data_IF_860492775726
#
_entry.id   IF_860492775726
#
_cell.length_a   1.000
_cell.length_b   1.000
_cell.length_c   1.000
_cell.angle_alpha   90.00
_cell.angle_beta   90.00
_cell.angle_gamma   90.00
#
_symmetry.space_group_name_H-M   'P 1'
#
loop_
_entity.id
_entity.type
_entity.pdbx_description
1 polymer ?
#
# COMPACT_ATOMS: atom_id res chain seq x y z
N UNK A 1 1.43 25.50 66.15
CA UNK A 1 2.23 24.37 65.65
C UNK A 1 1.60 23.16 64.84
N UNK A 2 0.80 22.13 65.21
CA UNK A 2 1.05 21.17 64.29
C UNK A 2 0.46 21.53 62.64
N UNK A 3 -0.39 22.31 62.34
CA UNK A 3 -0.84 22.59 61.10
C UNK A 3 0.04 22.86 60.13
N UNK A 4 1.17 23.53 60.60
CA UNK A 4 2.35 23.57 59.68
C UNK A 4 3.37 22.48 59.56
N UNK A 5 3.30 21.36 60.26
CA UNK A 5 4.12 20.36 60.03
C UNK A 5 3.37 19.55 59.28
N UNK A 6 2.35 19.85 59.17
CA UNK A 6 1.21 18.87 58.02
C UNK A 6 1.44 19.43 56.93
N UNK A 7 1.39 20.68 56.54
CA UNK A 7 1.32 21.24 55.68
C UNK A 7 2.77 21.14 54.52
N UNK A 8 4.09 21.06 55.19
CA UNK A 8 5.68 20.78 54.72
C UNK A 8 5.69 19.54 54.04
N UNK A 9 4.99 18.59 54.94
CA UNK A 9 4.59 16.93 54.80
C UNK A 9 3.74 16.61 53.38
N UNK A 10 2.68 17.47 53.21
CA UNK A 10 1.59 17.30 51.87
C UNK A 10 2.80 18.04 51.06
N UNK A 11 3.69 19.15 50.90
CA UNK A 11 4.60 19.53 49.74
C UNK A 11 5.56 18.93 49.27
N UNK A 12 6.17 17.81 50.17
CA UNK A 12 7.17 17.29 50.14
C UNK A 12 6.80 16.22 49.51
N UNK A 13 5.87 15.51 49.10
CA UNK A 13 5.02 14.65 48.53
C UNK A 13 4.71 14.41 47.04
N UNK A 14 4.29 15.86 46.90
CA UNK A 14 4.36 16.08 45.46
C UNK A 14 5.67 16.20 43.92
N UNK A 15 6.33 16.02 44.41
CA UNK A 15 7.97 16.00 43.60
C UNK A 15 8.33 14.59 42.93
N UNK A 16 7.52 13.67 43.38
CA UNK A 16 7.87 12.38 42.96
C UNK A 16 7.15 11.97 41.80
N UNK A 17 7.08 12.49 40.44
CA UNK A 17 6.79 11.76 38.98
C UNK A 17 7.56 12.62 37.93
N UNK A 18 8.65 13.01 37.84
CA UNK A 18 9.07 12.97 36.47
C UNK A 18 9.38 11.55 35.64
N UNK A 19 8.70 10.86 35.58
CA UNK A 19 8.78 10.03 34.45
C UNK A 19 8.72 10.44 32.99
N UNK A 20 10.22 10.56 32.74
CA UNK A 20 10.75 10.66 31.46
C UNK A 20 10.45 9.46 30.68
N UNK A 21 9.10 9.38 30.37
CA UNK A 21 9.24 8.72 29.18
C UNK A 21 9.98 8.41 27.60
N UNK A 22 10.59 7.48 27.71
CA UNK A 22 11.45 7.14 26.70
C UNK A 22 11.59 6.90 25.63
N UNK A 23 10.25 7.60 24.96
CA UNK A 23 9.52 6.87 23.99
C UNK A 23 10.28 5.71 22.62
N UNK A 24 10.98 4.89 22.77
CA UNK A 24 11.39 3.99 22.16
C UNK A 24 10.87 3.80 20.60
N UNK A 25 10.11 5.09 19.85
CA UNK A 25 9.65 5.00 18.53
C UNK A 25 11.04 4.43 17.79
N UNK A 26 10.73 2.98 17.54
CA UNK A 26 11.91 1.86 16.56
C UNK A 26 11.30 2.90 15.43
N UNK A 27 12.34 3.97 15.15
CA UNK A 27 12.90 4.50 14.14
C UNK A 27 12.85 3.53 13.04
N UNK A 28 11.55 3.46 12.11
CA UNK A 28 11.41 2.62 10.77
C UNK A 28 12.67 2.32 10.09
N UNK A 29 13.87 1.06 9.55
CA UNK A 29 14.94 1.19 8.77
C UNK A 29 14.25 1.65 7.89
N UNK A 30 15.35 2.19 6.85
CA UNK A 30 14.98 3.08 6.04
C UNK A 30 14.48 1.70 4.79
N UNK A 31 13.81 2.20 3.96
CA UNK A 31 13.35 1.50 2.81
C UNK A 31 14.55 1.00 1.90
N UNK A 32 14.91 -0.26 1.89
CA UNK A 32 15.95 -0.38 0.73
C UNK A 32 15.47 -0.94 -0.52
N UNK A 33 14.35 -0.35 -1.22
CA UNK A 33 14.21 -0.46 -2.49
C UNK A 33 15.17 -0.44 -3.74
N UNK A 34 16.62 0.25 -3.66
CA UNK A 34 17.25 0.54 -4.71
C UNK A 34 17.97 -1.13 -5.10
N UNK A 35 18.17 -1.75 -3.99
CA UNK A 35 18.79 -3.25 -3.43
C UNK A 35 17.76 -4.42 -4.33
N UNK A 36 16.58 -4.26 -4.66
CA UNK A 36 15.09 -5.13 -4.45
C UNK A 36 15.26 -5.19 -6.10
N UNK A 37 15.34 -6.43 -6.48
CA UNK A 37 15.38 -7.09 -7.90
C UNK A 37 13.95 -7.66 -8.18
N UNK A 38 12.84 -8.23 -7.04
CA UNK A 38 12.05 -9.42 -7.50
C UNK A 38 11.50 -8.80 -6.13
N UNK A 39 10.18 -8.52 -6.50
CA UNK A 39 9.01 -8.29 -5.17
C UNK A 39 7.66 -8.78 -5.49
N UNK A 40 7.01 -8.95 -4.89
CA UNK A 40 5.22 -9.48 -4.31
C UNK A 40 4.43 -9.73 -3.93
N UNK A 41 3.11 -9.85 -3.83
CA UNK A 41 2.33 -9.86 -3.22
C UNK A 41 1.07 -10.47 -2.87
N UNK A 42 0.84 -11.49 -2.07
CA UNK A 42 -0.38 -11.62 -2.18
C UNK A 42 -1.77 -11.09 -1.37
N UNK A 43 -2.91 -10.81 -1.61
CA UNK A 43 -4.14 -10.05 -0.59
C UNK A 43 -5.34 -10.12 -1.18
N UNK A 44 -6.01 -9.55 -0.77
CA UNK A 44 -7.66 -8.93 -1.15
C UNK A 44 -7.90 -7.53 -1.52
N UNK A 45 -8.17 -7.35 -2.40
CA UNK A 45 -9.05 -6.04 -3.07
C UNK A 45 -10.28 -5.85 -3.53
N UNK A 46 -10.34 -4.34 -3.23
CA UNK A 46 -12.39 -4.39 -3.29
C UNK A 46 -11.67 -3.11 -4.10
N UNK A 47 -12.78 -2.67 -5.23
CA UNK A 47 -12.56 -2.00 -6.65
C UNK A 47 -14.17 -1.13 -6.57
N UNK A 48 -14.32 -0.41 -6.39
CA UNK A 48 -15.23 0.60 -6.81
C UNK A 48 -15.30 1.18 -7.85
N UNK A 49 -15.68 1.55 -9.32
CA UNK A 49 -15.90 2.17 -10.30
C UNK A 49 -16.77 3.27 -10.55
N UNK A 50 -17.49 3.64 -9.09
CA UNK A 50 -18.61 4.48 -9.22
C UNK A 50 -20.09 4.01 -9.53
N UNK A 51 -20.16 2.73 -10.22
CA UNK A 51 -21.83 2.38 -10.44
C UNK A 51 -21.38 0.98 -9.67
N UNK A 52 -20.42 0.15 -9.77
CA UNK A 52 -20.63 -1.61 -9.57
C UNK A 52 -19.17 -1.50 -8.32
N UNK A 53 -19.77 -1.99 -7.55
CA UNK A 53 -18.34 -2.80 -6.77
C UNK A 53 -17.86 -4.08 -6.58
N UNK A 54 -16.76 -4.50 -6.35
CA UNK A 54 -16.40 -5.93 -6.95
C UNK A 54 -14.93 -6.23 -5.48
N UNK A 55 -15.25 -7.25 -4.45
CA UNK A 55 -13.89 -7.81 -4.50
C UNK A 55 -13.57 -9.16 -5.17
N UNK A 56 -12.16 -9.39 -4.64
CA UNK A 56 -11.22 -10.93 -4.78
C UNK A 56 -9.98 -10.79 -4.33
N UNK A 57 -9.15 -11.34 -4.45
CA UNK A 57 -7.64 -12.02 -4.27
C UNK A 57 -6.91 -11.41 -5.42
N UNK A 58 -5.79 -10.75 -5.12
CA UNK A 58 -4.99 -10.12 -5.55
C UNK A 58 -3.60 -10.78 -5.79
N UNK A 59 -2.92 -11.01 -6.87
CA UNK A 59 -1.52 -11.54 -6.45
C UNK A 59 -1.09 -10.25 -7.64
N UNK A 60 0.40 -10.11 -7.04
CA UNK A 60 1.42 -9.06 -7.61
C UNK A 60 2.96 -9.45 -7.49
N UNK A 61 3.30 -9.86 -8.50
CA UNK A 61 4.85 -9.70 -9.13
C UNK A 61 5.62 -9.26 -10.01
N UNK A 62 6.97 -8.79 -9.80
CA UNK A 62 7.63 -8.16 -10.35
C UNK A 62 8.83 -9.04 -10.34
N UNK A 63 9.29 -9.69 -11.45
CA UNK A 63 10.65 -9.89 -11.91
C UNK A 63 11.84 -9.12 -11.82
N UNK A 64 13.01 -9.95 -11.35
CA UNK A 64 14.70 -9.49 -12.02
C UNK A 64 14.51 -8.84 -13.05
N UNK A 65 13.54 -8.49 -14.24
CA UNK A 65 13.61 -8.67 -15.26
C UNK A 65 12.41 -7.50 -15.90
N UNK A 66 11.95 -6.80 -14.79
CA UNK A 66 11.07 -5.85 -14.52
C UNK A 66 9.89 -5.95 -15.45
N UNK A 67 9.91 -7.59 -15.18
CA UNK A 67 8.17 -7.84 -16.12
C UNK A 67 7.80 -7.65 -14.50
N UNK A 68 6.42 -7.07 -14.70
CA UNK A 68 4.85 -6.79 -13.55
C UNK A 68 3.86 -8.24 -13.77
N UNK A 69 3.59 -8.91 -13.25
CA UNK A 69 2.65 -9.83 -13.06
C UNK A 69 1.38 -9.43 -12.20
N UNK A 70 -0.01 -9.16 -12.62
CA UNK A 70 -0.28 -8.57 -11.24
C UNK A 70 -2.06 -9.59 -12.09
N UNK A 71 -2.30 -10.27 -10.88
CA UNK A 71 -3.67 -11.38 -11.30
C UNK A 71 -5.16 -10.65 -10.06
N UNK A 72 -6.19 -10.31 -10.59
CA UNK A 72 -7.53 -10.68 -9.80
C UNK A 72 -8.15 -11.60 -10.04
N UNK A 73 -8.76 -12.03 -8.85
CA UNK A 73 -9.51 -13.42 -8.79
C UNK A 73 -11.03 -12.85 -8.21
N UNK A 74 -12.14 -12.64 -9.05
CA UNK A 74 -13.44 -12.42 -8.19
C UNK A 74 -13.86 -13.75 -7.50
N UNK A 75 -14.83 -13.98 -6.48
CA UNK A 75 -15.69 -14.60 -5.86
C UNK A 75 -16.62 -15.47 -7.09
N UNK A 76 -16.81 -17.10 -6.94
CA UNK A 76 -17.63 -17.50 -7.13
C UNK A 76 -17.49 -17.57 -8.81
N UNK A 77 -16.85 -17.24 -9.54
CA UNK A 77 -16.56 -17.21 -11.21
C UNK A 77 -16.50 -16.03 -11.36
N UNK A 78 -16.96 -14.90 -10.94
CA UNK A 78 -17.75 -14.05 -11.32
C UNK A 78 -15.88 -12.99 -12.54
N UNK A 79 -15.27 -13.92 -12.70
CA UNK A 79 -14.11 -13.27 -13.83
C UNK A 79 -12.71 -13.00 -12.75
N UNK A 80 -11.72 -13.74 -13.52
CA UNK A 80 -10.25 -13.42 -13.46
C UNK A 80 -9.40 -12.96 -14.75
N UNK A 81 -8.36 -11.77 -14.12
CA UNK A 81 -8.35 -10.98 -14.62
C UNK A 81 -6.57 -10.95 -14.62
N UNK A 82 -5.62 -11.11 -15.83
CA UNK A 82 -4.35 -11.47 -15.50
C UNK A 82 -4.01 -10.76 -15.98
N UNK A 83 -2.80 -9.16 -16.01
CA UNK A 83 -1.93 -8.27 -16.65
C UNK A 83 -0.38 -9.08 -16.31
N UNK A 84 0.02 -8.94 -17.69
CA UNK A 84 1.52 -9.07 -17.48
C UNK A 84 1.84 -7.40 -18.27
N UNK A 85 3.04 -7.36 -17.71
CA UNK A 85 3.27 -5.83 -18.71
C UNK A 85 5.21 -6.17 -18.34
N UNK A 86 5.89 -6.08 -19.58
CA UNK A 86 7.22 -5.85 -19.67
C UNK A 86 7.45 -4.27 -20.04
N UNK A 87 8.74 -3.79 -20.37
CA UNK A 87 9.13 -2.79 -21.38
C UNK A 87 8.47 -2.31 -22.61
N UNK A 88 8.49 -3.22 -23.02
CA UNK A 88 7.75 -3.31 -24.83
C UNK A 88 6.10 -3.31 -25.03
N UNK A 89 5.74 -4.43 -24.23
CA UNK A 89 4.25 -4.61 -24.14
C UNK A 89 3.88 -5.18 -22.51
N UNK A 90 2.13 -4.53 -23.01
CA UNK A 90 1.70 -5.00 -21.87
C UNK A 90 0.61 -6.41 -22.61
N UNK A 91 0.00 -7.43 -22.00
CA UNK A 91 -1.11 -8.39 -22.24
C UNK A 91 -1.84 -8.55 -20.98
N UNK A 92 -3.18 -8.41 -21.50
CA UNK A 92 -4.27 -8.41 -20.43
C UNK A 92 -5.34 -9.79 -20.86
N UNK A 93 -5.45 -11.12 -20.07
CA UNK A 93 -6.32 -12.04 -20.06
C UNK A 93 -7.09 -12.18 -19.68
N UNK A 94 -8.54 -12.13 -19.78
CA UNK A 94 -10.17 -12.02 -18.87
C UNK A 94 -10.45 -13.05 -18.92
N UNK A 95 -10.84 -13.83 -17.92
CA UNK A 95 -11.75 -14.90 -18.08
C UNK A 95 -12.97 -14.49 -18.98
N UNK A 96 -13.80 -13.59 -19.47
CA UNK A 96 -14.77 -13.29 -19.40
C UNK A 96 -14.39 -12.68 -21.14
N UNK A 97 -13.75 -11.98 -21.51
CA UNK A 97 -13.56 -11.33 -22.89
C UNK A 97 -11.88 -12.09 -23.52
N UNK A 98 -11.43 -12.63 -23.16
CA UNK A 98 -10.38 -13.28 -23.68
C UNK A 98 -8.94 -12.53 -23.70
N UNK A 99 -8.00 -12.51 -24.35
CA UNK A 99 -6.63 -11.86 -24.13
C UNK A 99 -6.62 -11.21 -25.02
N UNK A 100 -6.10 -9.48 -24.51
CA UNK A 100 -5.94 -8.60 -25.12
C UNK A 100 -4.40 -7.68 -24.93
N UNK A 101 -3.68 -7.16 -26.27
CA UNK A 101 -2.40 -7.21 -26.41
C UNK A 101 -2.40 -5.32 -26.36
N UNK A 102 -1.48 -4.64 -25.53
CA UNK A 102 -1.04 -3.31 -26.31
C UNK A 102 0.70 -2.23 -25.79
N UNK A 103 0.82 -1.95 -26.36
CA UNK A 103 2.01 -1.31 -26.05
C UNK A 103 1.96 -0.26 -24.52
N UNK A 104 0.98 -0.32 -23.61
CA UNK A 104 0.98 -0.15 -22.73
C UNK A 104 -0.23 -0.76 -21.80
N UNK A 105 -0.04 -0.92 -20.36
CA UNK A 105 -1.00 -1.59 -19.71
C UNK A 105 -2.45 -0.94 -19.09
N UNK A 106 -2.10 0.87 -18.91
CA UNK A 106 -3.02 1.73 -19.05
C UNK A 106 -3.84 2.08 -19.54
N UNK A 107 -3.52 1.24 -21.35
CA UNK A 107 -4.52 1.16 -22.40
C UNK A 107 -5.65 0.09 -22.27
N UNK A 108 -4.70 -1.17 -21.93
CA UNK A 108 -5.86 -2.02 -21.62
C UNK A 108 -6.50 -2.31 -20.43
N UNK A 109 -6.27 -1.58 -19.33
CA UNK A 109 -6.76 -1.52 -17.75
C UNK A 109 -7.88 -0.65 -18.15
N UNK A 110 -7.90 0.73 -18.54
CA UNK A 110 -8.61 1.31 -19.12
C UNK A 110 -10.21 1.05 -20.01
N UNK A 111 -9.71 0.26 -20.53
CA UNK A 111 -10.47 0.17 -21.41
C UNK A 111 -11.39 -1.54 -20.98
N UNK A 112 -11.02 -2.15 -20.67
CA UNK A 112 -11.62 -3.17 -19.28
C UNK A 112 -12.12 -2.54 -18.03
N UNK A 113 -11.61 -2.08 -17.56
CA UNK A 113 -12.92 -1.28 -16.22
C UNK A 113 -13.44 -0.15 -16.61
N UNK A 114 -13.37 0.53 -17.44
CA UNK A 114 -13.70 1.67 -18.23
C UNK A 114 -13.62 2.91 -17.25
N UNK A 115 -12.65 3.20 -16.85
CA UNK A 115 -12.20 3.60 -15.81
C UNK A 115 -10.36 4.06 -15.96
N UNK A 116 -10.74 5.51 -15.72
CA UNK A 116 -9.00 5.69 -16.05
C UNK A 116 -7.66 5.68 -14.90
N UNK A 117 -7.97 3.96 -14.05
CA UNK A 117 -7.34 4.29 -12.98
C UNK A 117 -5.96 4.13 -13.22
N UNK A 118 -4.42 4.62 -12.40
CA UNK A 118 -3.56 5.41 -13.03
C UNK A 118 -2.92 3.69 -12.47
N UNK A 119 -2.42 3.00 -13.28
CA UNK A 119 -1.43 1.80 -13.46
C UNK A 119 -0.21 2.16 -13.21
N UNK A 120 0.75 3.19 -13.48
CA UNK A 120 1.66 3.89 -13.55
C UNK A 120 2.17 3.82 -12.09
N UNK A 121 1.07 4.56 -11.37
CA UNK A 121 1.08 5.42 -10.10
C UNK A 121 0.63 4.61 -9.01
N UNK A 122 -0.16 3.82 -9.34
CA UNK A 122 -0.13 2.20 -8.71
C UNK A 122 1.16 1.46 -7.93
N UNK A 123 1.95 1.45 -9.09
CA UNK A 123 3.38 0.95 -8.75
C UNK A 123 3.91 1.31 -7.59
N UNK A 124 4.08 2.54 -7.58
CA UNK A 124 4.82 3.37 -6.70
C UNK A 124 3.91 3.73 -5.29
N UNK A 125 2.45 3.59 -5.41
CA UNK A 125 1.58 3.40 -4.30
C UNK A 125 1.90 1.89 -3.72
N UNK A 126 2.11 1.00 -4.10
CA UNK A 126 1.92 -0.37 -3.60
C UNK A 126 3.16 -0.19 -2.94
N UNK A 127 4.80 0.13 -3.57
CA UNK A 127 5.47 0.15 -2.47
C UNK A 127 5.71 1.41 -1.47
N UNK A 128 4.63 2.39 -1.90
CA UNK A 128 5.15 3.26 -0.48
C UNK A 128 5.74 4.55 -0.70
N UNK A 129 5.50 5.13 -2.12
CA UNK A 129 5.95 6.06 -2.59
C UNK A 129 4.79 7.14 -3.54
N UNK A 130 5.55 8.01 -3.32
CA UNK A 130 4.49 9.19 -4.11
C UNK A 130 5.33 8.64 -5.63
N UNK A 131 4.63 8.92 -6.84
CA UNK A 131 5.19 8.53 -8.07
C UNK A 131 5.42 10.14 -8.38
N UNK A 132 4.87 11.53 -8.26
CA UNK A 132 5.77 12.30 -8.11
C UNK A 132 7.01 12.53 -7.55
N UNK A 133 7.08 12.67 -6.60
CA UNK A 133 8.33 13.07 -5.57
C UNK A 133 9.08 12.10 -5.47
N UNK A 134 8.99 10.41 -6.16
CA UNK A 134 9.69 9.65 -5.81
C UNK A 134 10.35 9.76 -4.60
N UNK A 135 9.46 9.91 -3.40
CA UNK A 135 10.31 10.03 -2.14
C UNK A 135 8.99 9.11 -0.96
N UNK A 136 10.05 8.42 -0.11
CA UNK A 136 9.23 7.70 1.00
C UNK A 136 8.33 8.42 1.85
N UNK A 137 7.46 7.81 1.83
CA UNK A 137 6.05 8.21 2.79
C UNK A 137 6.39 8.37 3.79
N UNK A 138 6.76 9.49 4.69
CA UNK A 138 7.05 9.52 6.43
C UNK A 138 6.13 8.90 6.91
N UNK A 139 7.16 7.33 7.57
CA UNK A 139 5.99 6.90 8.98
C UNK A 139 5.28 7.24 10.21
N UNK A 140 5.82 8.82 10.18
CA UNK A 140 4.93 9.19 11.07
C UNK A 140 4.06 9.36 11.71
N UNK A 141 2.76 8.93 11.06
CA UNK A 141 1.25 8.87 11.20
C UNK A 141 1.05 7.72 11.14
N UNK A 142 0.07 7.09 11.85
CA UNK A 142 -0.84 6.07 11.68
C UNK A 142 -1.27 6.02 10.66
N UNK A 143 -1.51 7.05 10.04
CA UNK A 143 -2.50 7.66 8.67
C UNK A 143 -1.63 8.31 7.96
N UNK A 144 -0.94 7.69 6.67
CA UNK A 144 -0.04 8.72 5.96
C UNK A 144 -1.20 8.82 4.46
N UNK A 145 -1.07 10.06 4.33
CA UNK A 145 -2.04 10.84 3.42
C UNK A 145 -0.75 10.95 2.11
N UNK A 146 -1.51 11.19 0.82
CA UNK A 146 -1.19 11.63 -0.51
C UNK A 146 -2.04 11.79 -1.41
N UNK A 147 -1.91 13.14 -1.88
CA UNK A 147 -2.22 13.10 -2.59
C UNK A 147 -1.22 12.67 -4.39
N UNK A 148 -2.40 12.11 -5.11
CA UNK A 148 -1.04 11.96 -6.20
C UNK A 148 -1.97 11.69 -7.96
N UNK A 149 -2.19 12.93 -8.88
CA UNK A 149 -2.72 12.67 -9.93
C UNK A 149 -4.47 12.59 -9.66
N UNK A 150 -4.53 13.45 -8.62
CA UNK A 150 -6.04 13.48 -8.05
C UNK A 150 -6.41 12.61 -7.05
N UNK A 151 -5.50 11.45 -7.18
CA UNK A 151 -6.26 10.47 -5.78
C UNK A 151 -5.80 11.07 -4.77
N UNK A 152 -6.36 10.68 -3.79
CA UNK A 152 -6.17 10.67 -2.18
C UNK A 152 -5.89 8.86 -1.64
N UNK A 153 -4.53 8.78 -1.39
CA UNK A 153 -4.07 7.67 -1.06
C UNK A 153 -3.71 7.47 0.67
N UNK A 154 -4.31 6.52 1.23
CA UNK A 154 -4.16 6.53 2.44
C UNK A 154 -3.80 5.17 3.05
N UNK A 155 -2.39 5.62 3.92
CA UNK A 155 -1.82 4.12 4.18
C UNK A 155 -2.06 4.09 5.66
N UNK A 156 -2.96 2.99 5.97
CA UNK A 156 -3.86 2.40 7.23
C UNK A 156 -2.96 1.79 7.96
N UNK A 157 -2.11 0.85 7.71
CA UNK A 157 -1.63 -0.06 8.02
C UNK A 157 -0.11 -0.18 7.51
N UNK A 158 0.42 -0.50 8.42
CA UNK A 158 2.48 -1.16 7.92
C UNK A 158 2.82 -2.75 8.22
N UNK A 159 3.05 -3.57 7.66
CA UNK A 159 3.80 -4.93 8.21
C UNK A 159 5.58 -4.37 8.10
N UNK A 160 6.05 -5.28 9.34
CA UNK A 160 7.76 -5.46 9.23
C UNK A 160 7.70 -6.59 8.38
N UNK A 161 8.70 -6.56 7.29
CA UNK A 161 9.48 -6.95 6.13
C UNK A 161 11.46 -6.97 6.56
N UNK A 162 12.47 -7.74 5.68
CA UNK A 162 13.66 -7.33 5.47
C UNK A 162 13.89 -6.12 5.16
N UNK A 163 12.87 -5.93 4.57
CA UNK A 163 13.57 -4.25 3.66
C UNK A 163 12.59 -3.28 4.50
N UNK A 164 12.44 -3.25 5.57
CA UNK A 164 11.71 -2.36 6.29
C UNK A 164 9.88 -2.09 6.34
N UNK A 165 9.11 -1.35 6.87
CA UNK A 165 8.24 -1.14 6.92
C UNK A 165 7.29 -1.42 5.45
N UNK A 166 6.56 -2.43 4.78
CA UNK A 166 5.92 -2.20 4.01
C UNK A 166 4.27 -2.15 4.01
N UNK A 167 3.51 -1.10 2.96
CA UNK A 167 2.14 -0.67 3.19
C UNK A 167 1.45 -2.29 3.04
N UNK A 168 0.65 -2.53 4.54
CA UNK A 168 -0.26 -3.72 4.76
C UNK A 168 -1.94 -3.07 4.53
N UNK A 169 -2.69 -2.35 4.30
CA UNK A 169 -3.50 -1.78 4.07
C UNK A 169 -3.64 -0.48 3.37
N UNK A 170 -3.77 0.09 2.00
CA UNK A 170 -3.97 1.27 1.56
C UNK A 170 -4.96 1.28 0.96
N UNK A 171 -5.84 2.27 0.88
CA UNK A 171 -7.18 3.03 0.26
C UNK A 171 -6.73 4.11 -0.45
N UNK A 172 -7.24 4.38 -1.95
CA UNK A 172 -7.09 4.89 -3.16
C UNK A 172 -8.33 5.43 -3.14
N UNK A 173 -8.81 6.85 -3.49
CA UNK A 173 -9.72 7.39 -3.82
C UNK A 173 -10.06 8.34 -4.52
N UNK A 174 -10.98 8.81 -6.00
CA UNK A 174 -10.87 9.79 -6.46
C UNK A 174 -12.27 10.14 -6.91
N UNK A 175 -12.90 10.62 -6.32
CA UNK A 175 -14.72 11.29 -6.72
C UNK A 175 -15.36 9.85 -6.11
N UNK A 176 -16.13 9.12 -7.03
CA UNK A 176 -17.40 7.74 -6.81
C UNK A 176 -16.02 6.54 -6.83
N UNK A 177 -14.79 6.49 -7.34
CA UNK A 177 -14.27 5.58 -7.73
C UNK A 177 -12.97 5.19 -6.58
N UNK A 178 -12.99 3.95 -6.00
CA UNK A 178 -12.23 3.63 -5.31
C UNK A 178 -11.31 2.09 -5.41
N UNK A 179 -10.25 2.15 -4.77
CA UNK A 179 -9.53 1.17 -4.53
C UNK A 179 -9.01 0.78 -3.15
N UNK A 180 -9.54 -0.03 -2.58
CA UNK A 180 -8.70 -0.79 -0.90
C UNK A 180 -8.22 -2.16 -1.06
N UNK A 181 -6.80 -1.98 -0.50
CA UNK A 181 -6.22 -3.33 -0.72
C UNK A 181 -5.48 -3.53 0.54
N UNK A 182 -5.71 -4.95 0.91
CA UNK A 182 -5.04 -5.33 2.08
C UNK A 182 -4.65 -6.57 1.43
N UNK A 183 -3.13 -6.40 2.54
CA UNK A 183 -1.69 -7.12 1.49
C UNK A 183 -1.39 -7.91 3.23
N UNK A 184 -2.41 -9.73 2.72
CA UNK A 184 -1.66 -10.50 3.44
C UNK A 184 -0.55 -10.75 3.52
N UNK A 185 0.95 -11.33 2.43
CA UNK A 185 2.06 -11.91 2.75
C UNK A 185 3.03 -10.78 1.54
N UNK A 186 4.06 -10.31 1.66
CA UNK A 186 4.77 -9.93 0.92
C UNK A 186 5.81 -10.90 0.61
N UNK A 187 6.41 -10.91 -0.63
CA UNK A 187 7.46 -11.71 -1.16
C UNK A 187 8.62 -10.61 -1.52
N UNK A 188 10.05 -10.77 -1.32
CA UNK A 188 10.88 -9.86 -1.32
C UNK A 188 12.23 -10.81 -2.11
N UNK A 189 13.04 -10.47 -3.16
CA UNK A 189 14.11 -11.02 -3.40
C UNK A 189 13.38 -12.75 -3.52
N UNK A 190 12.12 -13.09 -4.28
CA UNK A 190 11.90 -14.69 -3.84
C UNK A 190 11.68 -14.82 -5.92
N UNK A 191 12.57 -15.19 -6.17
CA UNK A 191 12.67 -16.20 -7.56
C UNK A 191 11.53 -16.98 -7.52
N UNK A 192 11.47 -17.79 -6.95
CA UNK A 192 10.65 -18.46 -6.44
C UNK A 192 8.84 -18.97 -6.55
#
# INVERSE_FOLDING_TARGET
MKKSILLFFLLLMLITLQSCQKNNSLKPKQLQWPTITSWGFTGKMAINDGHNSGSGIVKWKVSNNSETYAQFKAPLGQGSWTLTETNDQAQLSSSIRGTSSATDAQVLISHELGWQFPWQQLQFWLRGYSSKQHKLIPHSKALSLLNDGGWEISYQQWTPTAIGLLPKKIKARKGNFSVKLFIYTWKINDDN
#
